data_IF_822409875081
#
_entry.id   IF_822409875081
#
_cell.length_a   1.000
_cell.length_b   1.000
_cell.length_c   1.000
_cell.angle_alpha   90.00
_cell.angle_beta   90.00
_cell.angle_gamma   90.00
#
_symmetry.space_group_name_H-M   'P 1'
#
loop_
_entity.id
_entity.type
_entity.pdbx_description
1 polymer ?
#
# COMPACT_ATOMS: atom_id res chain seq x y z
N UNK A 1 -12.24 -14.04 30.14
CA UNK A 1 -11.50 -14.59 29.00
C UNK A 1 -11.49 -13.30 28.33
N UNK A 2 -11.27 -11.73 28.93
CA UNK A 2 -11.24 -10.43 28.05
C UNK A 2 -10.25 -9.85 27.78
N UNK A 3 -8.71 -10.86 28.54
CA UNK A 3 -7.43 -9.38 28.58
C UNK A 3 -6.24 -9.95 27.09
N UNK A 4 -7.07 -10.93 26.10
CA UNK A 4 -6.22 -10.77 24.60
C UNK A 4 -6.25 -9.97 23.28
N UNK A 5 -7.68 -9.12 23.98
CA UNK A 5 -7.94 -7.86 22.66
C UNK A 5 -7.14 -7.25 22.27
N UNK A 6 -6.69 -6.29 23.79
CA UNK A 6 -5.82 -5.31 24.12
C UNK A 6 -4.35 -5.27 23.50
N UNK A 7 -3.57 -6.37 23.64
CA UNK A 7 -1.91 -6.55 23.32
C UNK A 7 -2.00 -6.47 21.94
N UNK A 8 -2.72 -7.07 20.94
CA UNK A 8 -2.95 -7.10 20.07
C UNK A 8 -2.79 -5.89 19.26
N UNK A 9 -4.18 -4.90 19.69
CA UNK A 9 -4.13 -3.52 19.17
C UNK A 9 -3.18 -2.67 19.51
N UNK A 10 -2.31 -2.61 20.70
CA UNK A 10 -1.44 -2.19 21.09
C UNK A 10 0.20 -2.53 20.51
N UNK A 11 0.40 -3.47 20.03
CA UNK A 11 1.20 -4.06 19.00
C UNK A 11 1.09 -3.82 17.96
N UNK A 12 0.07 -3.89 17.13
CA UNK A 12 -0.22 -3.44 15.46
C UNK A 12 -0.09 -1.67 15.58
N UNK A 13 -0.25 -1.22 16.65
CA UNK A 13 -0.24 0.42 16.72
C UNK A 13 1.35 0.88 16.68
N UNK A 14 1.90 0.00 17.89
CA UNK A 14 3.20 0.21 17.48
C UNK A 14 4.69 -0.10 16.04
N UNK A 15 3.68 -1.24 15.61
CA UNK A 15 4.47 -1.30 14.50
C UNK A 15 3.87 -0.77 13.10
N UNK A 16 2.31 0.77 13.09
CA UNK A 16 2.09 1.43 12.61
C UNK A 16 3.06 2.52 12.79
N UNK A 17 2.85 2.94 14.01
CA UNK A 17 3.63 4.08 14.17
C UNK A 17 5.01 4.06 13.89
N UNK A 18 6.07 2.82 13.99
CA UNK A 18 7.29 2.63 13.41
C UNK A 18 7.72 2.83 11.74
N UNK A 19 6.43 1.84 11.25
CA UNK A 19 5.88 2.32 10.06
C UNK A 19 6.15 3.81 9.58
N UNK A 20 5.19 4.38 10.07
CA UNK A 20 5.38 5.78 10.18
C UNK A 20 6.54 7.03 10.22
N UNK A 21 7.36 6.15 11.02
CA UNK A 21 8.79 6.75 11.08
C UNK A 21 9.46 6.47 10.13
N UNK A 22 9.50 5.27 9.34
CA UNK A 22 10.35 5.43 8.07
C UNK A 22 10.36 6.10 7.12
N UNK A 23 8.64 6.17 6.59
CA UNK A 23 8.46 6.52 5.80
C UNK A 23 8.00 8.17 5.51
N UNK A 24 8.30 9.08 6.61
CA UNK A 24 8.35 10.58 6.61
C UNK A 24 9.09 11.10 4.96
N UNK A 25 8.51 11.64 4.77
CA UNK A 25 8.38 12.78 3.36
C UNK A 25 8.74 14.13 3.44
N UNK A 26 9.52 14.97 3.40
CA UNK A 26 9.31 16.39 3.25
C UNK A 26 8.69 17.00 2.08
N UNK A 27 7.62 17.37 1.98
CA UNK A 27 7.16 18.00 0.97
C UNK A 27 7.63 19.17 -0.44
N UNK A 28 9.21 18.96 -0.20
CA UNK A 28 9.69 20.18 -0.55
C UNK A 28 9.98 20.00 -2.18
N UNK A 29 10.39 21.10 -2.56
CA UNK A 29 10.50 21.63 -3.99
C UNK A 29 10.17 20.89 -5.48
N UNK A 30 8.94 19.99 -5.36
CA UNK A 30 8.71 19.17 -6.66
C UNK A 30 7.29 20.20 -7.12
N UNK A 31 6.87 21.17 -6.02
CA UNK A 31 5.67 21.77 -6.52
C UNK A 31 5.81 22.62 -7.26
N UNK A 32 6.98 23.04 -7.75
CA UNK A 32 7.43 24.35 -8.95
C UNK A 32 7.59 23.09 -10.08
N UNK A 33 7.37 22.47 -10.06
CA UNK A 33 8.20 21.59 -11.70
C UNK A 33 6.35 21.08 -12.29
N UNK A 34 5.60 21.00 -11.75
CA UNK A 34 4.32 20.51 -12.10
C UNK A 34 3.10 20.85 -11.91
N UNK A 35 2.65 22.32 -12.03
CA UNK A 35 1.33 22.57 -11.60
C UNK A 35 0.31 22.37 -12.38
N UNK A 36 0.27 21.15 -13.35
CA UNK A 36 -1.00 21.49 -14.53
C UNK A 36 -1.80 20.41 -14.05
N UNK A 37 -1.26 18.98 -13.27
CA UNK A 37 -2.09 18.17 -13.38
C UNK A 37 -2.21 17.31 -11.89
N UNK A 38 -1.52 17.32 -11.29
CA UNK A 38 -1.13 16.81 -9.95
C UNK A 38 -1.02 17.20 -8.65
N UNK A 39 -1.86 16.50 -7.31
CA UNK A 39 -1.60 17.20 -6.35
C UNK A 39 -0.23 17.13 -5.70
N UNK A 40 0.09 18.47 -5.10
CA UNK A 40 1.45 18.25 -4.59
C UNK A 40 2.06 17.05 -3.62
N UNK A 41 2.92 16.71 -4.40
CA UNK A 41 3.77 15.41 -3.63
C UNK A 41 3.92 14.17 -4.48
N UNK A 42 3.21 14.41 -5.15
CA UNK A 42 3.06 13.05 -6.10
C UNK A 42 4.09 12.49 -6.72
N UNK A 43 5.04 13.67 -7.55
CA UNK A 43 6.55 13.25 -7.64
C UNK A 43 6.96 12.62 -5.89
N UNK A 44 7.60 13.30 -5.39
CA UNK A 44 8.38 12.90 -4.17
C UNK A 44 7.77 11.90 -3.83
N UNK A 45 6.76 11.63 -3.00
CA UNK A 45 5.85 10.11 -3.29
C UNK A 45 6.02 8.64 -4.04
N UNK A 46 5.93 8.99 -5.35
CA UNK A 46 6.32 7.90 -6.45
C UNK A 46 8.44 7.81 -6.18
N UNK A 47 9.00 8.46 -6.32
CA UNK A 47 10.22 8.12 -6.14
C UNK A 47 10.52 7.76 -4.75
N UNK A 48 10.22 7.95 -3.56
CA UNK A 48 10.48 7.43 -2.43
C UNK A 48 9.82 5.56 -2.93
N UNK A 49 8.37 5.82 -3.23
CA UNK A 49 8.27 4.31 -3.61
C UNK A 49 9.12 3.66 -4.67
N UNK A 50 10.13 4.17 -5.23
CA UNK A 50 10.13 3.62 -6.15
C UNK A 50 11.46 3.17 -5.27
N UNK A 51 12.29 3.61 -4.43
CA UNK A 51 13.34 3.50 -3.75
C UNK A 51 12.99 1.91 -2.64
N UNK A 52 12.01 2.22 -2.42
CA UNK A 52 11.02 0.80 -1.36
C UNK A 52 11.13 0.08 -2.13
N UNK A 53 10.31 0.19 -3.47
CA UNK A 53 10.12 -1.08 -4.57
C UNK A 53 11.36 -2.00 -4.75
N UNK A 54 12.57 -0.94 -5.29
CA UNK A 54 13.64 -1.50 -5.23
C UNK A 54 14.54 -2.27 -4.35
N UNK A 55 14.32 -2.06 -3.21
CA UNK A 55 14.78 -2.55 -2.36
C UNK A 55 14.14 -4.25 -1.81
N UNK A 56 13.11 -4.03 -1.99
CA UNK A 56 11.68 -5.10 -2.05
C UNK A 56 12.04 -6.18 -3.00
N UNK A 57 11.96 -5.58 -4.15
CA UNK A 57 12.03 -6.60 -5.49
C UNK A 57 12.90 -7.79 -5.53
N UNK A 58 13.90 -7.69 -4.75
CA UNK A 58 15.07 -7.71 -4.24
C UNK A 58 15.10 -9.19 -3.10
N UNK A 59 13.89 -9.45 -2.71
CA UNK A 59 13.66 -10.47 -1.72
C UNK A 59 12.58 -11.22 -2.33
N UNK A 60 12.82 -12.53 -2.49
CA UNK A 60 12.16 -13.13 -3.32
C UNK A 60 10.78 -13.44 -3.15
N UNK A 61 10.37 -13.76 -1.64
CA UNK A 61 9.28 -14.07 -1.11
C UNK A 61 8.54 -12.71 -0.77
N UNK A 62 8.49 -11.73 -1.54
CA UNK A 62 7.95 -10.89 -0.93
C UNK A 62 6.86 -10.31 -1.90
N UNK A 63 5.10 -10.39 -1.28
CA UNK A 63 4.26 -10.52 -2.30
C UNK A 63 3.65 -8.81 -1.66
N UNK A 64 3.15 -8.02 -2.22
CA UNK A 64 2.76 -6.80 -1.65
C UNK A 64 1.60 -6.28 -2.18
N UNK A 65 0.72 -5.93 -1.28
CA UNK A 65 -0.34 -5.14 -1.47
C UNK A 65 -0.46 -3.59 -1.43
N UNK A 66 -0.68 -2.65 -2.55
CA UNK A 66 -0.76 -1.42 -2.68
C UNK A 66 -1.63 -0.83 -2.80
N UNK A 67 -2.34 0.06 -1.86
CA UNK A 67 -3.78 0.69 -1.83
C UNK A 67 -3.16 2.31 -2.02
N UNK A 68 -4.08 3.00 -2.78
CA UNK A 68 -4.39 4.47 -2.55
C UNK A 68 -5.62 4.41 -3.19
N UNK A 69 -6.40 5.60 -2.69
CA UNK A 69 -7.58 5.99 -3.01
C UNK A 69 -7.87 6.72 -3.94
N UNK A 70 -6.81 6.76 -5.28
CA UNK A 70 -6.57 7.52 -6.47
C UNK A 70 -6.48 6.68 -7.67
N UNK A 71 -7.19 6.76 -8.45
CA UNK A 71 -7.13 5.70 -9.55
C UNK A 71 -6.05 6.27 -10.60
N UNK A 72 -5.62 7.67 -10.57
CA UNK A 72 -5.30 8.70 -11.13
C UNK A 72 -3.22 7.95 -10.74
N UNK A 73 -3.10 8.02 -8.80
CA UNK A 73 -1.81 7.45 -8.80
C UNK A 73 -1.74 5.91 -9.45
N UNK A 74 -2.43 5.24 -8.81
CA UNK A 74 -2.61 3.59 -9.66
C UNK A 74 -1.59 4.23 -10.98
N UNK A 75 -2.20 4.67 -11.35
CA UNK A 75 -1.84 4.92 -13.00
C UNK A 75 -0.47 5.29 -13.29
N UNK A 76 0.34 5.71 -12.25
CA UNK A 76 1.42 6.24 -12.10
C UNK A 76 2.42 5.41 -11.26
N UNK A 77 2.01 5.00 -10.68
CA UNK A 77 2.60 3.70 -10.04
C UNK A 77 2.88 2.57 -11.06
N UNK A 78 2.14 2.14 -12.05
CA UNK A 78 2.25 1.13 -12.96
C UNK A 78 3.34 1.89 -14.08
N UNK A 79 3.54 2.49 -13.88
CA UNK A 79 5.19 2.94 -15.13
C UNK A 79 6.09 2.37 -14.14
N UNK A 80 6.23 3.01 -12.62
CA UNK A 80 7.44 3.09 -11.54
C UNK A 80 7.50 1.25 -11.92
N UNK A 81 6.24 0.45 -12.00
CA UNK A 81 6.52 -1.39 -11.58
C UNK A 81 6.82 -2.11 -13.07
N UNK A 82 6.31 -1.18 -13.91
CA UNK A 82 7.04 -1.52 -15.42
C UNK A 82 9.02 -0.82 -15.01
N UNK A 83 8.86 -0.10 -14.94
CA UNK A 83 10.29 0.29 -15.25
C UNK A 83 11.09 -0.79 -14.24
N UNK A 84 10.67 -1.28 -13.12
CA UNK A 84 11.23 -2.12 -12.13
C UNK A 84 11.23 -3.54 -12.76
N UNK A 85 9.98 -3.66 -13.69
CA UNK A 85 9.87 -5.01 -14.19
C UNK A 85 9.02 -6.26 -13.04
N UNK A 86 8.49 -5.28 -12.48
CA UNK A 86 7.50 -5.61 -11.33
C UNK A 86 6.10 -6.66 -11.79
N UNK A 87 5.99 -7.84 -12.28
CA UNK A 87 4.72 -8.24 -12.12
C UNK A 87 3.70 -7.98 -11.21
N UNK A 88 2.36 -7.56 -11.65
CA UNK A 88 1.29 -7.29 -11.25
C UNK A 88 -0.26 -7.48 -11.61
N UNK A 89 -1.07 -7.24 -10.77
CA UNK A 89 -2.41 -7.05 -10.95
C UNK A 89 -3.18 -5.96 -10.23
N UNK A 90 -3.92 -4.88 -11.35
CA UNK A 90 -5.10 -4.62 -10.74
C UNK A 90 -6.53 -4.64 -10.29
N UNK A 91 -7.08 -3.94 -9.27
CA UNK A 91 -7.99 -4.37 -9.24
C UNK A 91 -9.04 -2.80 -8.43
N UNK A 92 -9.56 -1.88 -9.18
CA UNK A 92 -10.31 -0.77 -8.63
C UNK A 92 -11.93 -1.19 -8.85
N UNK A 93 -12.50 -0.16 -8.61
CA UNK A 93 -14.13 -0.28 -8.40
C UNK A 93 -14.59 -0.31 -9.99
N UNK A 94 -13.96 -0.18 -10.59
CA UNK A 94 -13.98 -0.03 -12.58
C UNK A 94 -13.94 -1.52 -12.95
N UNK A 95 -13.46 -2.88 -11.95
CA UNK A 95 -13.62 -3.76 -12.45
C UNK A 95 -14.75 -4.56 -12.13
N UNK A 96 -15.16 -5.62 -13.38
CA UNK A 96 -16.56 -6.07 -13.10
C UNK A 96 -16.42 -7.39 -11.73
N UNK A 97 -17.42 -7.41 -11.02
CA UNK A 97 -17.67 -8.89 -10.29
C UNK A 97 -16.85 -9.61 -10.60
N UNK A 98 -17.18 -10.48 -11.22
CA UNK A 98 -17.29 -11.73 -12.45
C UNK A 98 -15.48 -12.22 -12.34
N UNK A 99 -14.74 -10.61 -12.79
CA UNK A 99 -13.09 -10.74 -12.64
C UNK A 99 -12.34 -10.51 -11.73
N UNK A 100 -13.03 -10.03 -10.62
CA UNK A 100 -11.66 -10.06 -9.54
C UNK A 100 -11.50 -11.08 -8.63
N UNK A 101 -12.57 -11.99 -8.72
CA UNK A 101 -12.01 -13.80 -7.91
C UNK A 101 -10.72 -14.15 -9.11
N UNK A 102 -10.75 -13.72 -10.19
CA UNK A 102 -9.72 -14.55 -11.02
C UNK A 102 -8.03 -13.17 -10.86
N UNK A 103 -8.61 -12.41 -10.45
CA UNK A 103 -7.12 -11.61 -9.92
C UNK A 103 -6.63 -11.68 -9.11
N UNK A 104 -7.21 -11.94 -8.07
CA UNK A 104 -7.04 -12.22 -5.99
C UNK A 104 -6.34 -13.78 -6.74
N UNK A 105 -6.86 -14.78 -7.42
CA UNK A 105 -6.55 -15.65 -7.49
C UNK A 105 -5.18 -15.98 -8.44
N UNK A 106 -5.14 -15.28 -9.21
CA UNK A 106 -3.60 -14.76 -9.81
C UNK A 106 -2.41 -14.27 -8.61
N UNK A 107 -2.69 -13.63 -8.11
CA UNK A 107 -1.69 -13.06 -7.11
C UNK A 107 -1.55 -14.05 -6.04
N UNK A 108 -2.48 -14.76 -5.50
CA UNK A 108 -2.82 -15.63 -4.49
C UNK A 108 -1.62 -16.61 -4.92
N UNK A 109 -1.76 -17.26 -6.51
CA UNK A 109 -1.43 -18.68 -6.84
C UNK A 109 -0.09 -18.19 -7.33
N UNK A 110 0.29 -17.39 -8.15
CA UNK A 110 1.16 -17.19 -9.20
C UNK A 110 2.50 -16.70 -8.20
N UNK A 111 3.65 -17.31 -7.94
CA UNK A 111 5.31 -16.92 -7.42
C UNK A 111 5.61 -15.31 -7.94
N UNK A 112 5.28 -15.45 -9.45
CA UNK A 112 5.93 -14.48 -10.24
C UNK A 112 4.89 -13.09 -10.06
N UNK A 113 3.71 -12.54 -9.71
CA UNK A 113 3.23 -12.28 -9.41
C UNK A 113 3.29 -11.26 -8.03
N UNK A 114 3.96 -10.51 -7.96
CA UNK A 114 4.40 -9.36 -6.71
C UNK A 114 3.58 -8.75 -5.97
N UNK A 115 2.70 -7.75 -7.05
CA UNK A 115 2.10 -6.92 -6.36
C UNK A 115 0.70 -6.77 -7.10
N UNK A 116 0.25 -6.44 -5.87
CA UNK A 116 -1.62 -6.50 -6.33
C UNK A 116 -2.06 -4.76 -5.84
N UNK A 117 -2.16 -4.21 -6.60
CA UNK A 117 -2.79 -2.48 -6.66
C UNK A 117 -4.32 -2.60 -6.75
N UNK A 118 -4.97 -2.17 -5.44
CA UNK A 118 -6.01 -1.98 -5.26
C UNK A 118 -6.52 -0.06 -5.10
N UNK A 119 -7.35 0.10 -4.66
CA UNK A 119 -8.07 1.10 -3.94
C UNK A 119 -9.45 0.38 -2.81
N UNK A 120 -9.91 1.75 -1.48
CA UNK A 120 -10.72 0.92 -0.70
C UNK A 120 -11.59 0.15 -1.77
N UNK A 121 -12.30 0.88 -2.45
CA UNK A 121 -13.35 0.60 -2.83
C UNK A 121 -13.15 -1.17 -3.61
N UNK A 122 -12.24 -0.88 -4.38
CA UNK A 122 -11.87 -1.96 -5.02
C UNK A 122 -11.60 -3.37 -4.27
N UNK A 123 -10.82 -3.32 -2.67
CA UNK A 123 -10.90 -4.15 -1.81
C UNK A 123 -11.28 -4.93 -1.18
N UNK A 124 -12.84 -3.95 -0.70
CA UNK A 124 -14.01 -4.74 -0.34
C UNK A 124 -13.98 -6.06 -0.22
N UNK A 125 -13.64 -6.82 0.90
CA UNK A 125 -14.52 -8.14 1.49
C UNK A 125 -13.18 -9.05 0.77
N UNK A 126 -11.87 -8.35 -0.12
CA UNK A 126 -11.13 -9.45 -0.51
C UNK A 126 -10.28 -10.59 -0.08
N UNK A 127 -9.52 -11.07 0.33
CA UNK A 127 -9.17 -12.14 1.19
C UNK A 127 -7.57 -12.21 -0.01
N UNK A 128 -6.16 -11.07 0.72
CA UNK A 128 -5.06 -10.94 0.19
C UNK A 128 -3.95 -11.60 0.97
N UNK A 129 -4.21 -12.52 1.77
CA UNK A 129 -3.26 -12.84 2.52
C UNK A 129 -2.31 -13.50 2.44
N UNK A 130 -1.92 -14.05 0.44
CA UNK A 130 -0.63 -14.43 0.24
C UNK A 130 0.31 -12.95 0.35
N UNK A 131 -0.40 -11.71 0.87
CA UNK A 131 0.74 -10.74 0.97
C UNK A 131 1.46 -10.50 2.52
N UNK A 132 2.77 -10.31 2.18
CA UNK A 132 3.20 -10.43 3.32
C UNK A 132 3.56 -8.77 3.72
N UNK A 133 3.55 -7.88 2.94
CA UNK A 133 3.62 -6.03 2.99
C UNK A 133 2.56 -5.59 2.51
N UNK A 134 2.11 -4.62 3.27
CA UNK A 134 1.01 -3.55 2.58
C UNK A 134 2.08 -2.18 2.46
N UNK A 135 1.75 -1.50 1.36
CA UNK A 135 2.41 -0.43 1.28
C UNK A 135 1.30 0.66 0.89
N UNK A 136 0.85 1.34 1.95
CA UNK A 136 -0.54 2.70 2.08
C UNK A 136 0.29 4.26 1.39
N UNK A 137 0.01 4.45 0.23
CA UNK A 137 0.42 5.53 -0.78
C UNK A 137 -0.18 6.58 0.10
N UNK A 138 -1.14 6.65 0.63
CA UNK A 138 -2.15 7.72 0.83
C UNK A 138 -2.10 7.34 2.65
N UNK A 139 -2.35 8.53 3.36
CA UNK A 139 -3.29 7.70 4.99
C UNK A 139 -4.56 8.61 4.48
N UNK A 140 -5.47 7.25 5.05
CA UNK A 140 -6.72 7.56 5.01
C UNK A 140 -7.06 8.41 6.43
N UNK A 141 -7.92 9.35 6.03
CA UNK A 141 -8.33 10.50 7.17
C UNK A 141 -9.25 9.51 8.30
N UNK A 142 -9.79 8.29 8.22
CA UNK A 142 -10.54 7.12 9.08
C UNK A 142 -9.42 5.80 9.63
N UNK A 143 -9.34 6.56 10.65
CA UNK A 143 -8.08 5.26 11.08
C UNK A 143 -8.62 4.04 10.79
N UNK A 144 -10.04 3.30 10.74
CA UNK A 144 -10.93 2.35 10.51
C UNK A 144 -10.16 1.67 8.65
N UNK A 145 -10.39 2.69 7.85
CA UNK A 145 -10.22 2.35 6.58
C UNK A 145 -8.66 1.81 6.49
N UNK A 146 -7.78 2.59 7.52
CA UNK A 146 -6.03 1.77 7.60
C UNK A 146 -6.39 0.49 8.04
N UNK A 147 -6.86 0.27 9.13
CA UNK A 147 -7.43 -1.02 9.83
C UNK A 147 -7.92 -2.10 8.56
N UNK A 148 -9.16 -1.81 8.35
CA UNK A 148 -9.34 -2.42 6.96
C UNK A 148 -8.73 -2.65 6.00
N UNK A 149 -7.73 -2.30 5.47
CA UNK A 149 -6.67 -2.41 4.36
C UNK A 149 -5.69 -3.27 4.90
N UNK A 150 -5.33 -2.88 6.08
CA UNK A 150 -4.21 -3.94 6.74
C UNK A 150 -4.90 -5.18 6.91
N UNK A 151 -6.14 -5.41 7.31
CA UNK A 151 -6.74 -6.50 7.67
C UNK A 151 -6.98 -7.27 6.36
N UNK A 152 -6.91 -7.21 5.46
CA UNK A 152 -6.85 -7.64 4.13
C UNK A 152 -5.53 -9.06 3.48
N UNK A 153 -4.53 -8.23 3.87
CA UNK A 153 -3.16 -9.11 4.38
C UNK A 153 -3.03 -9.64 5.64
N UNK A 154 -3.43 -9.12 6.94
CA UNK A 154 -3.53 -9.70 7.95
C UNK A 154 -4.60 -9.90 8.76
N UNK A 155 -5.05 -11.07 9.21
CA UNK A 155 -5.81 -11.72 9.98
C UNK A 155 -5.70 -12.09 11.28
N UNK A 156 -6.42 -11.55 12.57
CA UNK A 156 -6.06 -12.40 13.84
C UNK A 156 -5.67 -13.78 13.73
N UNK A 157 -5.17 -14.26 14.49
CA UNK A 157 -4.21 -15.74 14.59
C UNK A 157 -3.86 -15.76 13.72
N UNK A 158 -3.14 -14.70 12.72
CA UNK A 158 -2.04 -15.27 11.71
C UNK A 158 -0.62 -14.92 12.81
N UNK A 159 -0.17 -16.21 12.31
CA UNK A 159 1.39 -16.16 12.66
C UNK A 159 2.71 -15.22 12.25
N UNK A 160 1.86 -14.99 10.82
CA UNK A 160 2.98 -14.61 9.88
C UNK A 160 2.90 -13.07 10.25
N UNK A 161 4.53 -12.22 10.43
CA UNK A 161 4.44 -11.02 10.26
C UNK A 161 3.97 -10.64 8.91
N UNK A 162 3.31 -8.74 9.13
CA UNK A 162 2.77 -8.12 7.96
C UNK A 162 3.93 -7.14 8.08
N UNK A 163 5.11 -7.06 6.81
CA UNK A 163 5.38 -5.49 7.17
C UNK A 163 4.41 -4.30 6.61
N UNK A 164 4.37 -3.08 6.91
CA UNK A 164 3.05 -2.22 7.01
C UNK A 164 4.33 -0.78 6.65
N UNK A 165 4.12 0.05 5.39
CA UNK A 165 4.60 1.02 4.66
C UNK A 165 3.49 2.21 4.68
N UNK A 166 3.12 3.16 5.40
CA UNK A 166 2.54 4.50 5.04
C UNK A 166 3.53 5.36 4.32
N UNK A 167 3.34 6.15 2.93
CA UNK A 167 3.96 7.22 2.91
C UNK A 167 3.03 8.66 3.02
N UNK A 168 3.81 9.25 3.80
CA UNK A 168 3.00 10.74 4.03
C UNK A 168 4.16 11.64 3.94
N UNK A 169 3.34 12.41 3.33
CA UNK A 169 4.02 13.90 2.77
C UNK A 169 4.08 14.73 3.87
N UNK A 170 5.32 15.55 4.21
CA UNK A 170 4.95 16.37 5.25
C UNK A 170 5.25 17.79 5.11
N UNK A 171 3.69 18.72 5.01
CA UNK A 171 3.81 19.88 5.21
C UNK A 171 4.52 20.70 6.10
N UNK A 172 5.68 21.27 5.31
CA UNK A 172 6.20 22.02 6.18
C UNK A 172 5.60 23.87 6.11
N UNK A 173 4.81 24.00 6.96
CA UNK A 173 4.63 25.10 6.99
C UNK A 173 5.52 26.17 7.86
N UNK A 174 5.92 27.12 6.62
CA UNK A 174 6.86 27.64 6.68
C UNK A 174 6.45 29.12 7.63
N UNK A 175 6.69 29.38 8.98
CA UNK A 175 6.47 30.09 9.52
C UNK A 175 7.09 31.91 8.73
#
# INVERSE_FOLDING_TARGET
PHGKRGTSRAVDLLRLQKALLMCRMTADSTFLADKSQHPPGYSTKLEKLEEILDQLRQEENRKIVLFSEWTTMLDLIQEVLKRLRLTYVRLDGSVPQRKRQSLVHEFQESAQCKMFLTTNAGSTGLNLQAANTVINVDLPWNPAVLEQRISRAHRMGQKRPVQVYILVTELTIEE
#
